data_IF_095275725846
#
_entry.id   IF_095275725846
#
_cell.length_a   1.000
_cell.length_b   1.000
_cell.length_c   1.000
_cell.angle_alpha   90.00
_cell.angle_beta   90.00
_cell.angle_gamma   90.00
#
_symmetry.space_group_name_H-M   'P 1'
#
loop_
_entity.id
_entity.type
_entity.pdbx_description
1 polymer ?
#
# COMPACT_ATOMS: atom_id res chain seq x y z
N UNK A 1 -35.38 -1.73 11.22
CA UNK A 1 -35.22 -3.23 12.26
C UNK A 1 -34.04 -3.64 12.37
N UNK A 2 -33.43 -3.75 13.77
CA UNK A 2 -32.44 -4.12 13.65
C UNK A 2 -32.31 -5.75 14.03
N UNK A 3 -31.33 -6.02 12.87
CA UNK A 3 -31.12 -7.70 12.68
C UNK A 3 -30.34 -8.44 14.07
N UNK A 4 -30.93 -8.54 14.84
CA UNK A 4 -30.58 -9.89 15.79
C UNK A 4 -29.38 -10.03 15.23
N UNK A 5 -27.84 -9.80 15.68
CA UNK A 5 -26.86 -10.57 15.33
C UNK A 5 -27.26 -11.79 15.92
N UNK A 6 -26.56 -13.02 15.00
CA UNK A 6 -26.55 -14.48 15.50
C UNK A 6 -25.43 -14.10 16.83
N UNK A 7 -25.55 -15.47 17.67
CA UNK A 7 -24.46 -16.09 18.22
C UNK A 7 -23.35 -15.78 17.37
N UNK A 8 -22.99 -16.70 16.33
CA UNK A 8 -22.21 -16.70 15.51
C UNK A 8 -21.41 -15.78 15.09
N UNK A 9 -21.82 -14.84 14.62
CA UNK A 9 -21.56 -13.36 14.27
C UNK A 9 -20.82 -12.92 15.28
N UNK A 10 -21.36 -12.93 16.87
CA UNK A 10 -20.68 -12.41 17.75
C UNK A 10 -19.52 -13.34 18.25
N UNK A 11 -19.40 -14.58 17.59
CA UNK A 11 -18.23 -15.06 18.27
C UNK A 11 -17.17 -14.80 16.86
N UNK A 12 -17.29 -14.93 15.60
CA UNK A 12 -16.52 -14.48 14.71
C UNK A 12 -16.17 -13.02 14.94
N UNK A 13 -16.91 -11.94 15.21
CA UNK A 13 -16.34 -10.78 15.76
C UNK A 13 -15.38 -10.59 16.69
N UNK A 14 -15.60 -11.26 17.87
CA UNK A 14 -14.32 -11.58 19.10
C UNK A 14 -13.20 -12.04 18.69
N UNK A 15 -13.56 -13.06 17.99
CA UNK A 15 -12.53 -13.98 17.05
C UNK A 15 -11.61 -12.99 16.59
N UNK A 16 -11.76 -12.09 15.77
CA UNK A 16 -11.35 -11.23 15.01
C UNK A 16 -10.43 -9.76 15.61
N UNK A 17 -11.21 -9.87 16.98
CA UNK A 17 -10.62 -8.60 17.83
C UNK A 17 -9.28 -9.34 18.20
N UNK A 18 -9.36 -10.66 18.72
CA UNK A 18 -8.49 -11.76 19.09
C UNK A 18 -6.93 -11.34 18.33
N UNK A 19 -7.12 -11.65 17.26
CA UNK A 19 -6.70 -12.33 16.52
C UNK A 19 -5.55 -10.65 16.02
N UNK A 20 -6.22 -9.33 15.67
CA UNK A 20 -6.04 -8.40 15.57
C UNK A 20 -5.26 -7.54 16.77
N UNK A 21 -5.76 -8.01 18.18
CA UNK A 21 -4.96 -7.50 19.37
C UNK A 21 -3.44 -8.22 18.66
N UNK A 22 -3.62 -9.59 18.65
CA UNK A 22 -2.33 -10.01 18.47
C UNK A 22 -0.98 -9.92 17.38
N UNK A 23 -1.84 -9.47 16.32
CA UNK A 23 -0.87 -8.74 14.92
C UNK A 23 -0.63 -7.40 15.64
N UNK A 24 -1.41 -6.59 16.09
CA UNK A 24 -1.17 -5.45 16.84
C UNK A 24 0.23 -5.15 17.33
N UNK A 25 0.19 -5.95 18.47
CA UNK A 25 0.77 -6.18 19.88
C UNK A 25 1.64 -7.09 20.01
N UNK A 26 1.70 -7.91 19.05
CA UNK A 26 2.40 -9.49 19.03
C UNK A 26 1.49 -10.73 20.40
N UNK A 27 2.70 -10.75 20.17
CA UNK A 27 2.42 -12.61 21.54
C UNK A 27 2.18 -11.77 22.57
N UNK A 28 0.61 -11.95 23.33
CA UNK A 28 0.20 -11.51 24.10
C UNK A 28 -0.29 -12.52 25.48
N UNK A 29 0.07 -12.19 26.72
CA UNK A 29 -0.57 -12.77 27.66
C UNK A 29 -2.14 -13.06 27.50
N UNK A 30 -2.83 -13.88 27.59
CA UNK A 30 -4.52 -13.82 28.85
C UNK A 30 -4.76 -12.57 28.95
N UNK A 31 -3.90 -12.29 29.96
CA UNK A 31 -4.90 -10.87 30.58
C UNK A 31 -4.66 -9.43 29.54
N UNK A 32 -3.71 -9.35 29.02
CA UNK A 32 -3.26 -8.40 27.83
C UNK A 32 -4.09 -8.84 26.93
N UNK A 33 -4.36 -9.43 26.28
CA UNK A 33 -5.79 -9.98 25.13
C UNK A 33 -6.90 -9.52 25.68
N UNK A 34 -7.40 -9.95 26.79
CA UNK A 34 -8.61 -9.11 27.63
C UNK A 34 -8.43 -7.40 27.91
N UNK A 35 -7.28 -7.41 28.26
CA UNK A 35 -7.53 -5.84 28.19
C UNK A 35 -7.42 -4.97 27.17
N UNK A 36 -6.38 -5.61 26.19
CA UNK A 36 -6.48 -4.41 24.99
C UNK A 36 -8.29 -5.00 23.76
N UNK A 37 -8.87 -6.18 24.31
CA UNK A 37 -9.51 -6.13 23.11
C UNK A 37 -11.39 -5.87 23.67
N UNK A 38 -10.80 -5.55 25.15
CA UNK A 38 -12.56 -5.35 26.25
C UNK A 38 -13.47 -6.38 26.33
N UNK A 39 -12.72 -7.83 26.14
CA UNK A 39 -13.53 -9.07 25.93
C UNK A 39 -13.16 -9.75 27.54
N UNK A 40 -14.73 -10.11 28.30
CA UNK A 40 -14.72 -10.86 29.38
C UNK A 40 -13.24 -12.31 29.11
N UNK A 41 -12.30 -12.58 30.34
CA UNK A 41 -11.73 -13.80 30.59
C UNK A 41 -12.58 -14.69 29.83
N UNK A 42 -13.52 -15.46 30.30
CA UNK A 42 -14.12 -16.34 29.93
C UNK A 42 -13.97 -16.76 28.29
N UNK A 43 -14.56 -15.20 27.92
CA UNK A 43 -14.85 -15.18 25.92
C UNK A 43 -13.17 -15.54 25.61
N UNK A 44 -12.30 -14.95 26.30
CA UNK A 44 -10.90 -14.47 25.61
C UNK A 44 -10.55 -16.04 25.84
N UNK A 45 -10.28 -17.34 26.81
CA UNK A 45 -10.45 -18.66 27.21
C UNK A 45 -10.93 -19.30 25.75
N UNK A 46 -12.20 -19.18 25.90
CA UNK A 46 -12.74 -19.57 24.66
C UNK A 46 -12.44 -19.77 23.53
N UNK A 47 -12.26 -18.42 22.81
CA UNK A 47 -11.57 -17.78 21.18
C UNK A 47 -10.29 -18.46 21.55
N UNK A 48 -9.37 -18.52 22.44
CA UNK A 48 -7.76 -18.90 22.25
C UNK A 48 -8.00 -20.49 22.14
N UNK A 49 -8.87 -21.26 22.98
CA UNK A 49 -8.47 -22.99 23.01
C UNK A 49 -8.97 -23.24 21.58
N UNK A 50 -9.63 -22.71 21.22
CA UNK A 50 -10.64 -23.17 19.54
C UNK A 50 -9.53 -22.75 18.83
N UNK A 51 -8.83 -21.36 18.49
CA UNK A 51 -7.76 -21.28 18.05
C UNK A 51 -6.83 -21.67 17.91
N UNK A 52 -6.02 -22.22 19.31
CA UNK A 52 -5.04 -23.00 19.18
C UNK A 52 -5.48 -24.66 18.97
N UNK A 53 -6.91 -25.29 19.14
CA UNK A 53 -7.22 -26.45 18.27
C UNK A 53 -7.12 -26.50 16.50
N UNK A 54 -7.55 -25.06 16.47
CA UNK A 54 -7.56 -24.95 14.49
C UNK A 54 -6.06 -24.84 14.21
N UNK A 55 -4.75 -24.84 15.14
CA UNK A 55 -3.78 -24.80 14.86
C UNK A 55 -3.27 -23.47 14.17
N UNK A 56 -4.05 -21.89 14.98
CA UNK A 56 -3.59 -20.82 13.89
C UNK A 56 -3.08 -19.88 15.13
N UNK A 57 -3.45 -20.44 16.81
CA UNK A 57 -2.57 -20.26 17.50
C UNK A 57 -1.08 -20.90 18.27
N UNK A 58 0.03 -20.93 18.70
CA UNK A 58 0.33 -21.33 19.71
C UNK A 58 0.61 -20.80 20.67
N UNK A 59 0.40 -21.62 21.90
CA UNK A 59 0.87 -21.28 23.13
C UNK A 59 2.91 -21.35 23.39
N UNK A 60 3.30 -20.46 24.20
CA UNK A 60 4.49 -20.80 24.96
C UNK A 60 4.14 -20.26 26.28
N UNK A 61 5.22 -21.27 27.21
CA UNK A 61 5.43 -20.65 28.62
C UNK A 61 6.44 -20.08 28.91
N UNK A 62 6.24 -18.77 28.94
CA UNK A 62 7.42 -17.80 29.73
C UNK A 62 7.74 -18.52 31.04
N UNK A 63 8.98 -18.76 30.69
CA UNK A 63 9.43 -18.98 32.74
C UNK A 63 9.49 -17.45 33.26
N UNK A 64 8.97 -17.27 34.10
CA UNK A 64 9.09 -16.05 35.00
C UNK A 64 10.75 -15.49 35.29
N UNK A 65 11.08 -14.66 35.14
CA UNK A 65 12.51 -14.36 35.53
C UNK A 65 12.21 -13.77 36.87
N UNK A 66 12.86 -15.01 38.18
CA UNK A 66 12.99 -14.80 39.53
C UNK A 66 12.24 -14.62 40.39
N UNK A 67 11.07 -15.15 39.90
CA UNK A 67 9.50 -14.56 40.84
C UNK A 67 8.55 -16.06 40.95
N UNK A 68 8.23 -16.09 42.18
CA UNK A 68 6.93 -17.19 42.88
C UNK A 68 5.65 -16.60 42.11
N UNK A 69 5.64 -17.51 41.23
CA UNK A 69 3.85 -16.74 40.14
C UNK A 69 3.71 -17.85 39.19
N UNK A 70 2.45 -18.19 39.49
CA UNK A 70 2.24 -19.11 37.93
C UNK A 70 2.57 -19.18 36.65
N UNK A 71 3.33 -19.85 35.90
CA UNK A 71 3.82 -19.56 34.45
C UNK A 71 3.05 -18.40 33.53
N UNK A 72 3.31 -17.44 32.99
CA UNK A 72 2.42 -17.02 32.47
C UNK A 72 2.40 -17.45 30.66
N UNK A 73 1.81 -17.85 30.38
CA UNK A 73 0.79 -18.52 29.15
C UNK A 73 0.89 -17.40 27.87
N UNK A 74 1.55 -17.45 27.04
CA UNK A 74 1.50 -16.23 25.93
C UNK A 74 0.86 -16.91 24.73
N UNK A 75 0.16 -16.47 24.16
CA UNK A 75 -0.54 -16.68 23.06
C UNK A 75 0.49 -16.20 22.05
N UNK A 76 0.93 -16.72 20.54
CA UNK A 76 1.10 -15.71 19.48
C UNK A 76 0.39 -17.10 18.03
N UNK A 77 0.33 -15.85 16.87
CA UNK A 77 0.32 -16.55 15.55
C UNK A 77 0.94 -17.94 15.47
N UNK A 78 0.53 -18.93 15.00
CA UNK A 78 1.70 -20.16 14.43
C UNK A 78 1.98 -19.56 12.76
N UNK A 79 3.11 -19.39 13.33
CA UNK A 79 3.70 -19.03 11.70
C UNK A 79 3.22 -20.20 10.52
N UNK A 80 3.63 -21.34 10.87
CA UNK A 80 2.86 -22.32 9.80
C UNK A 80 1.65 -22.53 9.24
N UNK A 81 0.46 -21.54 10.21
CA UNK A 81 -1.16 -21.39 9.94
C UNK A 81 -1.28 -21.28 8.63
N UNK A 82 -0.16 -21.14 7.59
CA UNK A 82 -0.18 -20.53 6.62
C UNK A 82 0.28 -19.40 5.94
N UNK A 83 0.60 -19.82 4.53
CA UNK A 83 1.99 -18.32 3.79
C UNK A 83 1.22 -17.40 3.24
N UNK A 84 1.76 -16.46 2.75
CA UNK A 84 1.09 -15.26 2.03
C UNK A 84 2.46 -14.87 1.22
N UNK A 85 2.14 -14.42 -0.26
CA UNK A 85 2.97 -13.75 -1.16
C UNK A 85 2.63 -12.30 -1.34
N UNK A 86 3.89 -11.11 -1.04
CA UNK A 86 3.56 -9.64 -1.56
C UNK A 86 4.28 -9.82 -3.05
N UNK A 87 3.40 -9.01 -4.27
CA UNK A 87 4.23 -8.98 -4.88
C UNK A 87 3.84 -7.23 -5.60
N UNK A 88 5.19 -6.67 -5.49
CA UNK A 88 4.69 -5.20 -5.71
C UNK A 88 5.82 -5.08 -7.34
N UNK A 89 4.69 -4.89 -8.20
CA UNK A 89 4.85 -4.59 -9.44
C UNK A 89 5.12 -2.91 -9.88
N UNK A 90 6.32 -2.43 -10.04
CA UNK A 90 6.76 -0.92 -9.53
C UNK A 90 6.92 -0.87 -10.92
N UNK A 91 7.60 0.45 -11.88
CA UNK A 91 7.83 0.79 -13.25
C UNK A 91 9.19 0.30 -13.78
N UNK A 92 9.88 -0.12 -12.61
CA UNK A 92 11.43 -0.53 -13.31
C UNK A 92 11.39 -1.74 -12.79
N UNK A 93 11.16 -2.16 -11.54
CA UNK A 93 11.12 -3.72 -11.29
C UNK A 93 9.66 -4.38 -10.81
N UNK A 94 10.03 -5.89 -10.64
CA UNK A 94 9.05 -6.88 -9.77
C UNK A 94 9.55 -7.38 -8.83
N UNK A 95 8.75 -6.72 -7.42
CA UNK A 95 9.85 -7.72 -6.08
C UNK A 95 8.37 -8.27 -5.74
N UNK A 96 9.01 -9.84 -5.42
CA UNK A 96 8.20 -10.95 -4.71
C UNK A 96 8.79 -10.74 -3.30
N UNK A 97 7.80 -11.41 -2.40
CA UNK A 97 8.24 -11.24 -1.36
C UNK A 97 7.19 -12.28 -0.53
N UNK A 98 7.73 -13.50 0.13
CA UNK A 98 6.86 -14.76 0.88
C UNK A 98 6.79 -14.36 2.38
N UNK A 99 6.04 -14.19 2.91
CA UNK A 99 5.71 -14.43 4.96
C UNK A 99 5.19 -15.44 5.19
N UNK A 100 5.70 -15.52 6.25
CA UNK A 100 4.13 -16.75 6.91
C UNK A 100 3.55 -16.19 7.92
N UNK A 101 2.28 -17.02 8.24
CA UNK A 101 1.36 -16.27 9.07
C UNK A 101 1.44 -15.31 10.27
N UNK A 102 2.52 -15.31 10.71
CA UNK A 102 3.20 -14.05 11.84
C UNK A 102 3.59 -13.30 11.42
N UNK A 103 3.64 -12.81 10.16
CA UNK A 103 3.55 -11.69 9.12
C UNK A 103 5.42 -11.61 8.89
N UNK A 104 6.49 -12.71 9.48
CA UNK A 104 7.80 -12.85 9.15
C UNK A 104 8.04 -13.10 7.41
N UNK A 105 9.10 -12.32 7.06
CA UNK A 105 9.62 -12.38 5.81
C UNK A 105 10.15 -13.25 5.71
N UNK A 106 10.25 -14.73 4.99
CA UNK A 106 11.20 -15.88 4.75
C UNK A 106 11.86 -15.35 3.48
N UNK A 107 10.90 -15.38 2.40
CA UNK A 107 12.40 -15.21 1.53
C UNK A 107 11.83 -13.37 0.60
N UNK A 108 12.66 -13.39 -0.25
CA UNK A 108 12.44 -11.99 -1.21
C UNK A 108 13.74 -11.81 -2.55
N UNK A 109 12.89 -11.53 -3.53
CA UNK A 109 13.67 -11.17 -4.54
C UNK A 109 13.27 -10.18 -5.37
N UNK A 110 13.92 -9.29 -6.44
CA UNK A 110 13.43 -8.91 -7.49
C UNK A 110 13.84 -8.84 -8.99
N UNK A 111 13.13 -8.53 -9.68
CA UNK A 111 13.34 -8.69 -11.30
C UNK A 111 13.73 -7.50 -11.76
N UNK A 112 14.42 -6.90 -12.72
CA UNK A 112 14.14 -5.98 -13.77
C UNK A 112 13.26 -6.17 -14.65
N UNK A 113 12.23 -5.09 -15.07
CA UNK A 113 11.47 -5.14 -16.07
C UNK A 113 12.28 -4.84 -17.62
N UNK A 114 12.20 -5.24 -17.94
CA UNK A 114 12.36 -5.08 -19.76
C UNK A 114 11.37 -3.93 -20.16
N UNK A 115 11.65 -2.80 -20.00
CA UNK A 115 11.08 -1.98 -20.36
C UNK A 115 10.89 -1.92 -22.43
N UNK A 116 11.52 -2.31 -23.11
CA UNK A 116 10.74 -2.51 -24.23
C UNK A 116 9.66 -3.34 -24.86
N UNK A 117 9.68 -4.43 -23.69
CA UNK A 117 8.39 -5.07 -24.02
C UNK A 117 7.16 -3.92 -23.39
N UNK A 118 6.13 -4.10 -24.35
CA UNK A 118 4.64 -3.38 -23.99
C UNK A 118 3.90 -4.62 -23.96
N UNK A 119 4.13 -5.90 -23.99
CA UNK A 119 3.24 -6.80 -24.52
C UNK A 119 2.66 -7.54 -22.86
N UNK A 120 1.62 -7.85 -22.22
CA UNK A 120 1.04 -8.42 -21.39
C UNK A 120 1.78 -9.94 -20.96
N UNK A 121 1.90 -10.34 -21.89
CA UNK A 121 2.00 -12.21 -22.04
C UNK A 121 3.50 -12.44 -21.59
N UNK A 122 4.39 -11.90 -22.31
CA UNK A 122 6.10 -12.15 -21.31
C UNK A 122 6.11 -11.82 -19.92
N UNK A 123 5.36 -10.53 -20.20
CA UNK A 123 4.80 -10.33 -18.18
C UNK A 123 4.40 -11.54 -17.88
N UNK A 124 3.42 -11.86 -18.02
CA UNK A 124 2.51 -12.85 -17.48
C UNK A 124 3.16 -14.01 -16.83
N UNK A 125 3.92 -14.81 -18.16
CA UNK A 125 5.33 -16.09 -18.02
C UNK A 125 6.21 -15.55 -17.30
N UNK A 126 6.52 -14.73 -17.17
CA UNK A 126 7.61 -14.60 -15.91
C UNK A 126 7.32 -14.34 -15.11
N UNK A 127 5.81 -13.66 -14.69
CA UNK A 127 5.24 -13.59 -13.29
C UNK A 127 4.85 -14.74 -12.55
N UNK A 128 4.05 -15.58 -13.40
CA UNK A 128 4.17 -17.34 -12.88
C UNK A 128 5.65 -17.90 -12.56
N UNK A 129 6.35 -17.69 -13.58
CA UNK A 129 7.86 -18.46 -13.07
C UNK A 129 8.53 -18.17 -11.66
N UNK A 130 8.26 -16.70 -11.40
CA UNK A 130 8.89 -15.84 -10.32
C UNK A 130 7.83 -16.26 -9.13
N UNK A 131 6.92 -16.56 -9.24
CA UNK A 131 6.20 -16.97 -7.81
C UNK A 131 6.44 -18.89 -7.96
N UNK A 132 6.58 -19.55 -8.77
CA UNK A 132 6.86 -21.13 -8.59
C UNK A 132 8.57 -21.18 -8.20
N UNK A 133 9.10 -20.39 -8.68
CA UNK A 133 10.46 -19.95 -8.11
C UNK A 133 10.57 -19.85 -6.94
N UNK A 134 9.99 -18.62 -6.34
CA UNK A 134 9.51 -18.10 -4.81
C UNK A 134 9.31 -19.46 -4.02
N UNK A 135 8.47 -20.09 -4.26
CA UNK A 135 7.78 -21.19 -3.45
C UNK A 135 9.01 -22.36 -3.71
N UNK A 136 8.95 -22.57 -4.82
CA UNK A 136 10.45 -24.04 -4.78
C UNK A 136 11.50 -23.53 -3.98
N UNK A 137 12.07 -22.44 -4.11
CA UNK A 137 13.32 -22.39 -3.29
C UNK A 137 12.96 -21.91 -1.88
N UNK A 138 11.83 -21.73 -1.47
CA UNK A 138 11.16 -21.68 0.10
C UNK A 138 10.80 -22.85 0.81
N UNK A 139 10.91 -23.89 -0.19
CA UNK A 139 9.87 -25.27 -0.02
C UNK A 139 8.53 -25.32 0.81
N UNK A 140 8.14 -24.65 0.19
CA UNK A 140 6.67 -24.32 0.36
C UNK A 140 5.67 -24.47 -0.89
N UNK A 141 4.89 -25.34 -0.63
CA UNK A 141 3.99 -25.37 -1.62
C UNK A 141 2.97 -24.22 -2.23
N UNK A 142 2.45 -24.50 -3.53
CA UNK A 142 1.89 -23.50 -3.89
C UNK A 142 0.01 -23.21 -3.19
N UNK A 143 -0.33 -24.46 -3.07
CA UNK A 143 -1.24 -24.89 -2.39
C UNK A 143 -1.39 -24.40 -1.12
N UNK A 144 -0.32 -24.05 -0.17
CA UNK A 144 -0.10 -23.31 0.85
C UNK A 144 -0.15 -22.25 1.31
N UNK A 145 -0.20 -21.27 0.12
CA UNK A 145 0.07 -20.10 0.21
C UNK A 145 -1.55 -19.39 0.08
N UNK A 146 -2.17 -19.04 1.26
CA UNK A 146 -3.25 -18.81 1.37
C UNK A 146 -3.36 -17.29 0.40
N UNK A 147 -2.82 -16.38 0.64
CA UNK A 147 -3.19 -14.73 -0.36
C UNK A 147 -2.00 -14.61 -1.19
N UNK A 148 -2.25 -13.89 -2.69
CA UNK A 148 -0.81 -13.52 -3.17
C UNK A 148 -1.92 -12.18 -3.30
N UNK A 149 -0.39 -10.69 -2.51
CA UNK A 149 -1.00 -9.41 -1.99
C UNK A 149 -0.77 -8.71 -3.42
N UNK A 150 -0.84 -8.13 -4.90
CA UNK A 150 -0.26 -7.64 -5.49
C UNK A 150 -0.22 -6.38 -5.60
N UNK A 151 0.25 -5.23 -5.59
CA UNK A 151 0.10 -3.97 -6.16
C UNK A 151 0.77 -3.62 -7.50
N UNK A 152 0.46 -2.52 -8.35
CA UNK A 152 0.52 -2.04 -9.55
C UNK A 152 0.26 -0.37 -8.94
N UNK A 153 0.89 0.15 -10.18
CA UNK A 153 0.43 1.62 -10.55
C UNK A 153 -0.33 1.71 -11.46
N UNK A 154 -1.28 2.36 -11.57
CA UNK A 154 -2.23 1.99 -12.80
C UNK A 154 -3.80 1.94 -12.50
N UNK A 155 -4.89 1.56 -13.07
CA UNK A 155 -6.13 1.14 -12.77
C UNK A 155 -5.69 -0.34 -12.66
N UNK A 156 -6.89 -0.61 -11.56
CA UNK A 156 -7.32 -1.87 -11.39
C UNK A 156 -8.38 -2.19 -10.81
N UNK A 157 -9.09 -3.55 -10.67
CA UNK A 157 -9.80 -3.78 -10.64
C UNK A 157 -9.99 -4.99 -9.55
N UNK A 158 -10.22 -4.36 -8.28
CA UNK A 158 -9.67 -5.13 -6.99
C UNK A 158 -10.89 -6.63 -7.32
N UNK A 159 -12.24 -6.36 -7.60
CA UNK A 159 -12.98 -7.72 -7.46
C UNK A 159 -12.98 -8.47 -8.65
N UNK A 160 -12.32 -8.51 -9.81
CA UNK A 160 -11.99 -9.29 -10.67
C UNK A 160 -10.42 -9.88 -10.48
N UNK A 161 -9.12 -8.90 -9.66
CA UNK A 161 -8.19 -9.39 -9.57
C UNK A 161 -7.55 -8.74 -10.79
N UNK A 162 -8.00 -7.73 -11.90
CA UNK A 162 -7.61 -7.34 -12.96
C UNK A 162 -6.80 -5.44 -13.11
N UNK A 163 -5.57 -5.98 -13.84
CA UNK A 163 -5.20 -4.69 -13.83
C UNK A 163 -5.72 -4.10 -15.21
N UNK A 164 -6.39 -3.06 -15.30
CA UNK A 164 -7.46 -2.51 -16.32
C UNK A 164 -6.09 -1.78 -17.25
N UNK A 165 -5.18 -0.90 -16.73
CA UNK A 165 -4.67 0.13 -17.20
C UNK A 165 -3.54 0.22 -16.65
N UNK A 166 -2.36 0.63 -17.22
CA UNK A 166 -1.02 0.88 -16.76
C UNK A 166 0.00 1.52 -17.37
N UNK A 167 0.75 2.28 -16.93
CA UNK A 167 2.06 3.48 -17.58
C UNK A 167 2.66 2.63 -18.61
N UNK A 168 2.88 1.24 -18.39
CA UNK A 168 4.29 0.23 -19.19
C UNK A 168 3.26 -0.52 -19.99
N UNK A 169 1.92 -1.03 -19.76
CA UNK A 169 0.77 -1.95 -20.82
C UNK A 169 -0.19 -1.05 -20.98
N UNK A 170 -0.08 -0.03 -20.99
CA UNK A 170 -1.42 0.86 -21.94
C UNK A 170 -2.72 -0.05 -21.13
N UNK A 171 -4.24 0.28 -22.70
CA UNK A 171 -4.80 -0.63 -21.98
C UNK A 171 -4.65 -2.18 -22.39
N UNK A 172 -3.39 -2.76 -22.65
CA UNK A 172 -3.78 -4.21 -22.31
C UNK A 172 -3.91 -4.50 -20.72
N UNK A 173 -5.00 -5.87 -20.58
CA UNK A 173 -5.27 -6.01 -19.40
C UNK A 173 -3.96 -7.22 -19.08
N UNK A 174 -3.92 -7.51 -17.14
CA UNK A 174 -3.80 -8.66 -17.00
C UNK A 174 -4.70 -9.51 -15.96
N UNK A 175 -5.31 -10.24 -16.18
CA UNK A 175 -6.14 -11.40 -15.10
C UNK A 175 -5.07 -11.95 -14.48
N UNK A 176 -4.95 -11.35 -13.07
CA UNK A 176 -4.13 -12.33 -12.30
C UNK A 176 -4.64 -13.70 -11.51
N UNK A 177 -5.90 -13.48 -11.52
CA UNK A 177 -6.48 -14.50 -10.96
C UNK A 177 -6.99 -15.64 -11.78
N UNK A 178 -7.17 -15.13 -13.34
CA UNK A 178 -6.90 -16.03 -14.45
C UNK A 178 -5.16 -17.34 -14.91
N UNK A 179 -4.41 -16.12 -14.49
CA UNK A 179 -2.87 -16.09 -14.35
C UNK A 179 -2.69 -17.40 -13.73
N UNK A 180 -3.12 -17.10 -12.18
CA UNK A 180 -2.35 -18.37 -11.41
C UNK A 180 -3.49 -19.56 -11.39
N UNK A 181 -4.35 -19.74 -11.58
CA UNK A 181 -5.56 -20.46 -11.51
C UNK A 181 -4.77 -22.47 -12.74
N UNK A 182 -4.50 -23.41 -12.33
CA UNK A 182 -5.31 -23.92 -11.08
C UNK A 182 -4.26 -23.98 -9.99
N UNK A 183 -3.13 -23.65 -10.55
CA UNK A 183 -1.95 -24.55 -9.06
C UNK A 183 -1.97 -23.64 -8.23
N UNK A 184 -2.46 -22.02 -8.17
CA UNK A 184 -2.03 -21.41 -7.15
C UNK A 184 -4.08 -21.20 -6.53
N UNK A 185 -4.38 -22.41 -5.21
CA UNK A 185 -5.54 -21.90 -4.97
C UNK A 185 -6.04 -20.53 -4.10
N UNK A 186 -4.78 -19.65 -3.44
CA UNK A 186 -4.71 -18.58 -2.92
C UNK A 186 -5.58 -17.52 -3.00
N UNK A 187 -6.14 -16.66 -2.11
CA UNK A 187 -7.22 -15.56 -2.79
C UNK A 187 -5.77 -14.81 -3.40
N UNK A 188 -6.61 -13.85 -4.50
CA UNK A 188 -5.97 -13.21 -5.02
C UNK A 188 -6.41 -11.41 -4.66
N UNK A 189 -5.85 -10.39 -4.17
CA UNK A 189 -5.84 -9.31 -3.42
C UNK A 189 -4.94 -8.60 -4.67
N UNK A 190 -5.73 -7.74 -5.72
CA UNK A 190 -5.20 -6.45 -6.16
C UNK A 190 -5.29 -5.07 -5.99
N UNK A 191 -3.98 -4.36 -5.62
CA UNK A 191 -4.38 -2.97 -4.98
C UNK A 191 -3.49 -1.90 -6.12
N UNK A 192 -4.19 -0.93 -6.01
CA UNK A 192 -3.14 0.26 -6.32
C UNK A 192 -1.86 0.75 -5.32
N UNK A 193 -0.56 0.62 -6.09
CA UNK A 193 0.09 1.07 -5.10
C UNK A 193 -0.07 1.71 -4.10
N UNK A 194 -0.31 2.99 -4.29
CA UNK A 194 -0.89 3.72 -3.20
C UNK A 194 -1.51 3.96 -2.06
N UNK A 195 -2.78 2.85 -2.12
CA UNK A 195 -3.48 2.65 -1.56
C UNK A 195 -3.00 1.59 -0.65
N UNK A 196 -1.69 0.80 -0.24
CA UNK A 196 -0.75 0.34 0.63
C UNK A 196 0.10 1.23 1.26
N UNK A 197 0.26 2.28 0.87
CA UNK A 197 1.44 2.84 1.25
C UNK A 197 0.61 4.13 1.87
N UNK A 198 -1.01 4.67 1.66
CA UNK A 198 -1.84 5.50 2.18
C UNK A 198 -2.02 4.49 3.98
N UNK A 199 -2.31 3.56 3.62
CA UNK A 199 -2.93 2.21 4.86
C UNK A 199 -1.57 2.05 5.65
N UNK A 200 -0.28 1.70 5.18
CA UNK A 200 0.80 1.99 6.16
C UNK A 200 1.07 3.29 6.93
N UNK A 201 1.00 4.12 6.20
CA UNK A 201 0.96 5.54 6.64
C UNK A 201 0.52 5.51 7.98
N UNK A 202 -1.00 5.20 7.46
CA UNK A 202 -1.87 5.24 8.79
C UNK A 202 -1.63 4.68 9.89
N UNK A 203 -1.31 3.71 9.73
CA UNK A 203 -1.08 2.56 10.69
C UNK A 203 0.70 3.29 11.82
N UNK A 204 1.47 3.31 10.96
CA UNK A 204 2.83 4.20 11.75
C UNK A 204 2.11 5.51 12.21
N UNK A 205 1.52 6.23 11.35
CA UNK A 205 0.82 7.55 12.70
C UNK A 205 0.13 6.94 14.14
N UNK A 206 -0.86 6.34 13.63
CA UNK A 206 -1.46 5.92 14.52
C UNK A 206 -0.70 5.35 15.62
N UNK A 207 0.70 4.24 15.64
CA UNK A 207 1.47 3.42 16.62
C UNK A 207 2.46 4.65 17.35
N UNK A 208 2.23 5.84 16.59
CA UNK A 208 3.25 7.06 17.13
C UNK A 208 2.63 7.88 17.61
N UNK A 209 1.29 7.57 18.04
CA UNK A 209 0.33 8.48 18.85
C UNK A 209 0.17 9.70 18.45
N UNK A 210 0.24 10.01 17.46
CA UNK A 210 -0.28 11.16 16.90
C UNK A 210 -1.57 11.40 17.52
N UNK A 211 -1.87 13.37 17.84
CA UNK A 211 -3.42 13.47 17.93
C UNK A 211 -4.49 13.49 17.45
N UNK A 212 -5.73 12.73 17.53
CA UNK A 212 -6.39 13.15 16.85
C UNK A 212 -6.44 13.18 15.13
N UNK A 213 -5.78 11.53 15.00
CA UNK A 213 -5.76 11.23 13.92
C UNK A 213 -6.98 10.64 13.01
N UNK A 214 -7.53 11.10 12.16
CA UNK A 214 -8.73 11.02 11.59
C UNK A 214 -8.84 10.58 9.85
N UNK A 215 -7.42 10.84 9.35
CA UNK A 215 -7.28 10.71 7.97
C UNK A 215 -5.81 10.92 8.02
N UNK A 216 -5.06 10.65 6.77
CA UNK A 216 -3.60 10.92 6.02
C UNK A 216 -3.94 10.61 4.40
N UNK A 217 -3.54 11.40 3.77
CA UNK A 217 -3.14 11.28 2.31
C UNK A 217 -1.59 10.95 2.54
N UNK A 218 -1.27 10.16 1.28
CA UNK A 218 -0.43 9.40 0.93
C UNK A 218 0.02 9.99 -0.92
N UNK A 219 1.26 10.57 -1.14
CA UNK A 219 1.48 11.46 -2.64
C UNK A 219 2.40 10.77 -2.66
N UNK A 220 2.25 9.80 -3.36
CA UNK A 220 3.60 9.32 -4.45
C UNK A 220 4.05 9.64 -5.50
N UNK A 221 5.46 10.04 -5.48
CA UNK A 221 6.01 10.85 -6.20
C UNK A 221 7.45 10.10 -6.82
N UNK A 222 7.44 10.18 -8.29
CA UNK A 222 8.13 9.45 -9.18
C UNK A 222 7.94 9.27 -10.69
N UNK A 223 8.15 8.02 -10.93
CA UNK A 223 7.91 7.97 -12.74
C UNK A 223 6.35 7.73 -12.52
N UNK A 224 5.62 7.91 -11.89
CA UNK A 224 3.91 8.25 -11.47
C UNK A 224 4.07 9.17 -10.66
N UNK A 225 2.99 9.42 -10.57
CA UNK A 225 2.20 10.47 -9.01
C UNK A 225 0.80 9.40 -9.00
N UNK A 226 1.13 9.13 -7.96
CA UNK A 226 -0.28 8.49 -7.15
C UNK A 226 -0.65 9.15 -6.08
N UNK A 227 -1.98 9.17 -5.91
CA UNK A 227 -2.50 9.26 -3.92
C UNK A 227 -3.39 8.30 -3.81
N UNK A 228 -2.73 7.79 -2.66
CA UNK A 228 -3.74 7.21 -1.11
C UNK A 228 -4.24 8.02 -0.04
N UNK A 229 -5.37 7.83 0.21
CA UNK A 229 -6.50 8.13 1.21
C UNK A 229 -6.78 7.05 1.80
N UNK A 230 -6.02 7.35 3.43
CA UNK A 230 -6.27 6.61 4.82
C UNK A 230 -7.42 7.13 5.46
N UNK A 231 -8.40 6.66 5.96
CA UNK A 231 -9.29 7.70 7.09
C UNK A 231 -9.59 6.16 8.35
N UNK A 232 -9.67 6.61 9.53
CA UNK A 232 -10.85 6.43 10.82
C UNK A 232 -11.62 6.53 10.45
N UNK A 233 -12.83 5.48 10.76
CA UNK A 233 -14.21 5.54 11.16
C UNK A 233 -14.23 5.96 12.56
N UNK A 234 -15.22 6.23 13.42
CA UNK A 234 -15.66 5.95 14.60
C UNK A 234 -15.30 5.11 14.95
N UNK A 235 -15.20 4.04 15.08
CA UNK A 235 -14.97 2.94 15.66
C UNK A 235 -13.68 2.41 15.62
N UNK A 236 -12.75 3.37 15.01
CA UNK A 236 -11.66 2.96 15.00
C UNK A 236 -10.70 1.90 13.77
N UNK A 237 -11.89 1.25 12.74
CA UNK A 237 -11.66 1.12 11.40
C UNK A 237 -11.05 2.08 10.63
N UNK A 238 -9.65 0.67 9.62
CA UNK A 238 -9.12 1.84 8.66
C UNK A 238 -9.62 1.61 7.37
N UNK A 239 -10.39 2.50 6.71
CA UNK A 239 -10.59 2.54 5.15
C UNK A 239 -9.78 3.16 4.26
N UNK A 240 -9.58 2.88 3.52
CA UNK A 240 -8.31 3.39 2.34
C UNK A 240 -9.06 3.21 1.03
N UNK A 241 -8.38 4.57 0.49
CA UNK A 241 -8.83 4.70 -1.28
C UNK A 241 -7.57 5.00 -2.07
N UNK A 242 -7.67 4.77 -3.23
CA UNK A 242 -6.49 5.25 -4.14
C UNK A 242 -7.34 6.43 -5.37
N UNK A 243 -7.66 7.45 -5.12
CA UNK A 243 -7.81 7.85 -6.33
C UNK A 243 -6.99 8.34 -7.38
N UNK A 244 -7.41 8.54 -8.70
CA UNK A 244 -6.41 8.75 -9.84
C UNK A 244 -5.84 10.04 -10.30
N UNK A 245 -5.21 10.31 -8.66
CA UNK A 245 -4.68 12.09 -8.51
C UNK A 245 -4.33 12.19 -9.31
N UNK A 246 -2.77 11.64 -10.24
CA UNK A 246 -2.02 11.64 -11.04
C UNK A 246 -2.51 12.20 -12.74
N UNK A 247 -3.88 11.25 -12.75
CA UNK A 247 -4.68 11.79 -13.91
C UNK A 247 -5.58 12.53 -14.18
N UNK A 248 -6.01 13.50 -13.18
CA UNK A 248 -6.91 14.30 -12.64
C UNK A 248 -6.12 15.78 -13.94
N UNK A 249 -7.49 15.66 -14.64
CA UNK A 249 -6.79 16.76 -15.33
C UNK A 249 -6.59 18.74 -14.54
N UNK A 250 -5.66 18.84 -14.89
CA UNK A 250 -4.84 20.11 -14.27
C UNK A 250 -5.21 21.39 -14.92
N UNK A 251 -4.71 21.49 -16.31
CA UNK A 251 -4.62 22.55 -16.76
C UNK A 251 -4.51 22.72 -18.22
N UNK A 252 -5.18 23.25 -19.13
CA UNK A 252 -5.17 23.55 -21.01
C UNK A 252 -4.29 23.63 -21.00
N UNK A 253 -2.86 23.23 -21.01
CA UNK A 253 -1.34 23.56 -21.63
C UNK A 253 -0.90 22.40 -22.80
N UNK A 254 -2.41 21.80 -22.93
CA UNK A 254 -1.47 20.16 -23.98
C UNK A 254 -0.75 19.08 -23.67
N UNK A 255 -0.26 19.33 -22.54
CA UNK A 255 0.46 18.35 -22.31
C UNK A 255 -0.01 17.07 -22.18
N UNK A 256 0.72 16.17 -23.22
CA UNK A 256 -0.06 14.30 -23.40
C UNK A 256 0.66 13.76 -22.28
N UNK A 257 -0.41 12.76 -21.81
CA UNK A 257 -0.65 12.00 -20.50
C UNK A 257 -0.05 10.65 -20.86
N UNK A 258 0.85 9.53 -20.29
CA UNK A 258 0.79 8.17 -20.70
C UNK A 258 -0.90 7.80 -21.00
N UNK A 259 -2.03 8.34 -20.06
CA UNK A 259 -3.61 7.85 -19.93
C UNK A 259 -4.02 8.01 -21.60
N UNK A 260 -3.12 8.76 -22.24
CA UNK A 260 -4.01 9.67 -23.58
C UNK A 260 -4.48 10.76 -23.12
N UNK A 261 -5.10 11.12 -22.53
CA UNK A 261 -5.45 12.48 -21.56
C UNK A 261 -4.25 13.83 -21.77
N UNK A 262 -4.82 14.95 -22.19
CA UNK A 262 -3.95 15.97 -21.95
C UNK A 262 -4.38 16.91 -20.64
N UNK A 263 -2.62 17.80 -20.02
CA UNK A 263 -3.19 18.25 -18.92
C UNK A 263 -3.12 17.57 -17.72
N UNK A 264 -3.15 16.74 -18.06
CA UNK A 264 -2.82 15.49 -16.49
C UNK A 264 -1.80 16.47 -15.42
N UNK A 265 -2.13 16.02 -13.99
CA UNK A 265 -0.74 16.47 -12.98
C UNK A 265 0.25 15.90 -13.45
N UNK A 266 -0.01 14.35 -13.20
CA UNK A 266 1.31 13.87 -13.94
C UNK A 266 2.09 13.85 -15.07
N UNK A 267 1.21 14.86 -16.11
CA UNK A 267 1.57 15.17 -17.73
C UNK A 267 2.85 16.39 -17.35
N UNK A 268 2.91 16.78 -16.14
CA UNK A 268 3.46 17.81 -15.85
C UNK A 268 4.55 17.58 -14.66
N UNK A 269 4.07 16.53 -13.46
CA UNK A 269 4.79 16.05 -12.16
C UNK A 269 5.67 15.40 -12.15
N UNK A 270 5.35 13.96 -12.74
CA UNK A 270 5.81 13.15 -13.21
C UNK A 270 7.36 12.75 -13.63
N UNK A 271 8.33 12.28 -13.90
CA UNK A 271 9.79 12.23 -14.37
C UNK A 271 9.87 12.81 -15.49
N UNK A 272 8.85 12.00 -16.96
CA UNK A 272 8.54 12.37 -17.48
C UNK A 272 8.44 13.67 -18.00
N UNK A 273 7.33 14.27 -17.39
CA UNK A 273 6.61 16.01 -17.64
C UNK A 273 7.62 17.22 -17.05
N UNK A 274 8.76 16.29 -15.80
CA UNK A 274 9.60 17.14 -15.73
C UNK A 274 10.99 16.85 -16.50
N UNK A 275 11.16 15.80 -17.19
CA UNK A 275 12.03 15.78 -18.11
C UNK A 275 11.69 16.39 -19.60
N UNK A 276 9.99 16.53 -20.29
CA UNK A 276 9.95 17.24 -21.42
C UNK A 276 9.79 18.01 -21.22
N UNK A 277 9.72 19.28 -19.62
CA UNK A 277 9.67 20.49 -19.45
C UNK A 277 11.27 21.12 -19.68
N UNK A 278 11.99 20.70 -18.81
CA UNK A 278 13.85 20.75 -18.94
C UNK A 278 14.45 20.92 -19.99
N UNK A 279 13.75 19.64 -20.96
CA UNK A 279 14.35 20.17 -22.40
C UNK A 279 13.57 20.78 -23.43
N UNK A 280 12.08 21.18 -23.10
CA UNK A 280 11.76 22.39 -23.77
C UNK A 280 11.30 20.97 -24.95
N UNK A 281 10.48 19.67 -24.69
CA UNK A 281 10.38 19.14 -25.30
C UNK A 281 9.02 19.29 -26.05
N UNK A 282 8.37 19.45 -27.28
CA UNK A 282 6.52 19.92 -27.66
C UNK A 282 5.77 19.22 -26.40
N UNK A 283 4.81 19.82 -25.90
CA UNK A 283 3.74 18.95 -24.85
C UNK A 283 3.13 17.76 -25.33
N UNK A 284 2.85 17.89 -26.73
CA UNK A 284 1.99 17.21 -27.41
C UNK A 284 2.67 15.56 -27.50
N UNK A 285 4.37 15.45 -27.39
CA UNK A 285 5.29 14.59 -28.09
C UNK A 285 4.75 13.17 -26.75
N UNK A 286 4.64 11.99 -26.91
CA UNK A 286 4.93 11.00 -26.97
C UNK A 286 5.85 10.45 -25.52
N UNK A 287 4.84 10.51 -24.05
CA UNK A 287 5.71 10.29 -23.32
C UNK A 287 6.36 9.15 -22.90
N UNK A 288 7.76 9.23 -22.57
CA UNK A 288 8.55 8.20 -22.08
C UNK A 288 7.90 7.25 -20.99
N UNK A 289 8.03 5.84 -21.71
CA UNK A 289 7.41 4.93 -20.80
C UNK A 289 7.83 5.25 -19.20
N UNK A 290 9.31 5.32 -19.33
CA UNK A 290 10.23 5.35 -17.82
C UNK A 290 11.35 6.26 -17.80
N UNK A 291 11.60 7.04 -17.22
CA UNK A 291 13.11 7.98 -17.11
C UNK A 291 13.93 7.27 -15.96
N UNK A 292 15.12 6.89 -16.57
CA UNK A 292 16.33 6.56 -15.17
C UNK A 292 16.86 7.33 -13.89
N UNK A 293 16.56 7.42 -12.46
CA UNK A 293 16.95 8.09 -12.04
C UNK A 293 17.82 8.26 -11.79
N UNK A 294 19.04 8.16 -12.47
CA UNK A 294 19.86 8.90 -13.20
C UNK A 294 19.85 10.08 -13.60
N UNK A 295 19.12 10.15 -14.77
CA UNK A 295 18.77 11.75 -15.65
C UNK A 295 18.34 12.67 -15.07
N UNK A 296 16.81 12.01 -13.87
CA UNK A 296 16.85 12.69 -12.83
C UNK A 296 17.58 13.68 -12.10
N UNK A 297 18.74 13.03 -11.66
CA UNK A 297 19.57 13.46 -10.75
C UNK A 297 20.43 14.51 -11.31
N UNK A 298 20.76 14.10 -12.81
CA UNK A 298 21.53 15.40 -13.67
C UNK A 298 20.37 16.71 -13.74
N UNK A 299 19.15 16.32 -14.17
CA UNK A 299 18.35 17.74 -14.28
C UNK A 299 18.29 18.06 -12.81
N UNK A 300 18.29 17.48 -11.65
CA UNK A 300 17.93 18.18 -10.38
C UNK A 300 19.41 18.94 -10.00
N UNK A 301 20.86 17.88 -10.69
CA UNK A 301 21.94 18.64 -9.88
C UNK A 301 21.97 20.26 -11.38
N UNK A 302 21.50 20.50 -12.34
CA UNK A 302 21.51 21.41 -13.27
C UNK A 302 20.61 22.38 -12.45
N UNK A 303 19.28 21.89 -12.15
CA UNK A 303 18.61 23.11 -11.56
C UNK A 303 19.26 23.86 -9.83
N UNK A 304 19.82 23.12 -9.17
CA UNK A 304 20.45 23.03 -8.21
C UNK A 304 22.08 24.35 -8.76
N UNK A 305 22.50 23.97 -9.88
CA UNK A 305 23.49 25.41 -9.91
C UNK A 305 22.95 26.76 -11.07
N UNK A 306 21.50 26.69 -11.09
CA UNK A 306 21.08 27.76 -11.46
C UNK A 306 20.68 27.82 -13.23
N UNK A 307 20.37 26.44 -13.40
CA UNK A 307 19.57 26.22 -14.98
C UNK A 307 18.30 26.28 -15.01
N UNK A 308 17.85 27.99 -15.50
CA UNK A 308 16.75 28.11 -15.68
C UNK A 308 15.09 26.97 -15.87
N UNK A 309 15.99 26.71 -16.70
CA UNK A 309 14.55 25.49 -17.43
C UNK A 309 14.92 24.56 -16.83
N UNK A 310 15.78 23.96 -16.30
CA UNK A 310 15.94 22.55 -15.19
C UNK A 310 14.99 23.23 -13.74
N UNK A 311 15.34 24.62 -13.52
CA UNK A 311 14.58 24.85 -11.64
C UNK A 311 13.22 25.18 -12.36
N UNK A 312 12.59 25.53 -14.13
CA UNK A 312 11.40 25.71 -14.08
C UNK A 312 10.62 24.63 -14.29
N UNK A 313 11.13 23.46 -14.48
CA UNK A 313 10.19 22.28 -14.80
C UNK A 313 10.09 21.56 -13.44
N UNK A 314 10.92 21.71 -12.24
CA UNK A 314 10.81 21.33 -10.70
C UNK A 314 9.39 22.00 -10.74
N UNK A 315 9.90 23.63 -10.52
CA UNK A 315 8.79 24.52 -10.01
C UNK A 315 7.36 24.03 -10.88
N UNK A 316 7.02 24.02 -11.95
CA UNK A 316 5.99 23.91 -11.90
C UNK A 316 5.49 22.44 -12.11
N UNK A 317 6.37 21.14 -11.66
CA UNK A 317 5.53 20.26 -11.55
C UNK A 317 5.33 20.22 -10.17
N UNK A 318 5.85 20.96 -9.09
CA UNK A 318 5.56 21.11 -7.64
C UNK A 318 3.90 22.07 -7.90
N UNK A 319 4.07 22.95 -8.70
CA UNK A 319 2.84 24.01 -8.92
C UNK A 319 1.68 22.93 -9.25
N UNK A 320 1.64 22.08 -10.34
CA UNK A 320 0.64 21.09 -10.62
C UNK A 320 0.16 20.06 -9.81
N UNK A 321 1.37 19.44 -8.51
CA UNK A 321 1.07 19.08 -7.14
C UNK A 321 -0.06 20.18 -6.45
N UNK A 322 0.71 20.44 -6.18
CA UNK A 322 -0.12 21.85 -5.06
C UNK A 322 -1.59 22.11 -5.41
N UNK A 323 -2.08 22.39 -6.66
CA UNK A 323 -2.93 22.63 -7.30
C UNK A 323 -4.10 21.59 -7.16
N UNK A 324 -3.03 20.52 -7.74
CA UNK A 324 -4.07 18.93 -7.21
C UNK A 324 -4.15 18.83 -5.78
N UNK A 325 -3.12 19.00 -5.36
CA UNK A 325 -3.78 18.71 -3.33
C UNK A 325 -4.50 19.86 -3.14
N UNK A 326 -4.74 20.95 -3.77
CA UNK A 326 -5.72 21.88 -3.17
C UNK A 326 -7.18 21.55 -3.58
N UNK A 327 -7.41 20.97 -4.75
CA UNK A 327 -8.42 20.19 -4.93
C UNK A 327 -9.02 19.12 -4.11
N UNK A 328 -8.11 18.22 -3.65
CA UNK A 328 -8.26 16.94 -2.56
C UNK A 328 -8.48 17.39 -1.51
N UNK A 329 -7.75 18.44 -1.03
CA UNK A 329 -8.09 19.37 0.53
C UNK A 329 -9.67 19.79 0.73
N UNK A 330 -10.03 20.54 -0.68
CA UNK A 330 -11.37 21.10 -0.64
C UNK A 330 -12.54 19.90 -0.56
N UNK A 331 -12.42 18.60 -1.47
CA UNK A 331 -13.09 17.73 -1.19
C UNK A 331 -13.51 16.47 0.01
N UNK A 332 -12.09 16.67 0.85
CA UNK A 332 -12.12 15.85 1.36
C UNK A 332 -11.68 16.23 3.28
N UNK A 333 -11.56 17.35 2.82
CA UNK A 333 -10.63 18.32 4.08
C UNK A 333 -9.42 18.14 4.35
N UNK A 334 -8.48 19.55 5.12
CA UNK A 334 -7.37 19.25 5.23
C UNK A 334 -6.96 18.30 6.22
N UNK A 335 -5.81 17.12 5.88
CA UNK A 335 -5.27 15.81 6.61
C UNK A 335 -3.69 16.40 6.49
N UNK A 336 -3.13 15.32 7.36
CA UNK A 336 -1.56 14.83 6.81
C UNK A 336 -1.46 14.49 5.51
N UNK A 337 -0.10 14.94 5.50
CA UNK A 337 0.27 14.25 3.79
C UNK A 337 1.43 14.15 4.11
N UNK A 338 1.81 13.07 3.95
CA UNK A 338 3.27 11.96 3.78
C UNK A 338 3.30 12.04 1.95
N UNK A 339 4.35 12.14 1.93
CA UNK A 339 5.70 12.12 0.44
C UNK A 339 5.78 11.28 0.25
N UNK A 340 6.18 10.35 -0.65
CA UNK A 340 6.50 9.52 -0.62
C UNK A 340 7.48 9.00 -1.83
N UNK A 341 7.97 7.83 -2.23
CA UNK A 341 8.66 7.92 -3.79
C UNK A 341 9.88 8.43 -4.13
N UNK A 342 10.69 7.88 -4.92
CA UNK A 342 12.37 8.23 -5.05
C UNK A 342 11.98 9.87 -5.93
N UNK A 343 11.21 10.46 -6.22
CA UNK A 343 10.62 12.35 -6.53
C UNK A 343 11.07 12.92 -4.83
N UNK A 344 11.12 12.37 -4.00
CA UNK A 344 11.46 12.61 -2.71
C UNK A 344 12.58 13.34 -2.59
N UNK A 345 13.60 12.81 -3.20
CA UNK A 345 15.33 13.47 -3.87
C UNK A 345 14.79 14.61 -3.84
N UNK A 346 14.10 15.12 -4.78
CA UNK A 346 14.00 16.21 -5.40
C UNK A 346 13.00 17.20 -4.54
N UNK A 347 12.44 16.96 -3.44
CA UNK A 347 11.12 17.66 -2.81
C UNK A 347 11.82 18.91 -3.09
N UNK A 348 12.64 19.83 -2.11
CA UNK A 348 13.81 20.57 -2.36
C UNK A 348 13.27 21.93 -3.23
N UNK A 349 13.36 20.94 -4.58
CA UNK A 349 13.28 22.14 -5.81
C UNK A 349 11.35 21.94 -5.78
N UNK A 350 11.05 21.24 -6.23
CA UNK A 350 9.43 21.07 -5.96
C UNK A 350 8.47 21.88 -5.13
N UNK A 351 9.30 22.14 -3.58
CA UNK A 351 8.42 22.53 -2.45
C UNK A 351 7.89 24.40 -2.92
N UNK A 352 8.28 25.39 -3.27
CA UNK A 352 7.68 26.34 -3.97
C UNK A 352 7.04 26.24 -4.76
N UNK A 353 6.62 25.34 -5.79
CA UNK A 353 5.50 25.03 -6.65
C UNK A 353 4.43 24.95 -5.58
N UNK A 354 4.67 23.51 -5.27
CA UNK A 354 3.55 23.06 -4.49
C UNK A 354 2.92 23.62 -3.00
N UNK A 355 3.84 24.87 -2.17
CA UNK A 355 3.31 25.83 -1.58
C UNK A 355 2.15 26.81 -2.16
N UNK A 356 2.90 27.00 -3.41
CA UNK A 356 2.36 28.37 -3.96
C UNK A 356 0.91 27.41 -5.01
N UNK A 357 0.90 26.32 -4.98
CA UNK A 357 -0.29 25.65 -6.09
C UNK A 357 -1.11 25.64 -4.25
N UNK A 358 -0.77 24.38 -3.75
CA UNK A 358 -1.79 24.37 -2.11
C UNK A 358 -2.03 25.59 -1.27
N UNK A 359 -1.69 27.03 -1.09
CA UNK A 359 -1.57 28.02 -0.89
C UNK A 359 -3.07 28.90 -1.40
N UNK A 360 -3.49 28.19 -2.82
CA UNK A 360 -4.51 28.81 -3.55
C UNK A 360 -6.22 28.38 -2.82
N UNK A 361 -5.75 27.04 -2.15
CA UNK A 361 -7.29 26.47 -1.71
C UNK A 361 -7.42 27.28 -0.75
N UNK A 362 -9.02 28.06 -0.53
CA UNK A 362 -9.95 28.33 0.26
C UNK A 362 -9.40 27.94 2.15
N UNK A 363 -9.47 26.50 1.72
CA UNK A 363 -9.02 25.82 3.19
C UNK A 363 -7.52 25.80 3.08
N UNK A 364 -6.76 26.13 2.79
CA UNK A 364 -5.36 26.40 3.06
C UNK A 364 -5.15 28.08 3.59
N UNK A 365 -5.87 28.41 2.96
CA UNK A 365 -5.80 30.42 2.87
C UNK A 365 -6.45 30.45 4.51
N UNK A 366 -7.43 30.07 4.93
CA UNK A 366 -8.22 30.18 5.95
C UNK A 366 -7.57 29.23 7.85
N UNK A 367 -7.39 28.09 7.04
CA UNK A 367 -6.61 27.41 7.84
C UNK A 367 -5.13 26.75 8.04
N UNK A 368 -4.59 27.50 6.89
CA UNK A 368 -3.16 27.65 7.36
C UNK A 368 -2.56 25.59 6.46
N UNK A 369 -1.90 25.60 5.93
CA UNK A 369 -1.33 24.39 5.03
C UNK A 369 -1.25 23.35 5.99
N UNK A 370 -1.93 22.18 5.43
CA UNK A 370 -1.92 20.67 6.64
C UNK A 370 -0.21 20.25 6.69
N UNK A 371 0.22 19.82 7.36
CA UNK A 371 1.26 19.27 7.77
C UNK A 371 1.94 18.33 6.76
N UNK A 372 3.35 18.38 6.18
CA UNK A 372 3.87 17.85 5.03
C UNK A 372 4.81 17.01 5.36
N UNK A 373 4.73 15.78 5.53
CA UNK A 373 6.29 14.91 6.09
C UNK A 373 6.87 14.05 5.04
N UNK A 374 8.30 13.91 4.58
CA UNK A 374 8.72 12.78 3.81
C UNK A 374 8.72 12.16 4.15
N UNK A 375 8.39 10.56 3.55
CA UNK A 375 8.51 9.60 3.94
C UNK A 375 9.70 8.47 2.49
N UNK A 376 10.89 8.21 2.81
CA UNK A 376 11.14 8.58 1.25
C UNK A 376 11.18 6.87 0.90
N UNK A 377 10.86 5.65 1.91
CA UNK A 377 10.70 4.43 1.92
C UNK A 377 9.75 3.52 1.52
N UNK A 378 9.53 4.20 0.20
CA UNK A 378 7.80 3.44 -0.04
C UNK A 378 8.07 2.12 -0.33
N UNK A 379 9.15 1.86 -0.56
CA UNK A 379 8.91 -0.09 -0.91
C UNK A 379 8.80 -0.51 0.33
N UNK A 380 8.99 -0.09 1.62
CA UNK A 380 8.82 -0.97 3.09
C UNK A 380 7.16 -0.37 3.21
N UNK A 381 6.60 0.81 2.84
CA UNK A 381 5.36 1.31 3.22
C UNK A 381 4.30 0.54 2.43
N UNK A 382 4.82 0.03 1.23
CA UNK A 382 4.17 -1.03 0.26
C UNK A 382 4.14 -2.24 1.02
N UNK A 383 5.15 -3.15 1.20
CA UNK A 383 5.39 -4.32 1.82
C UNK A 383 4.63 -4.41 3.04
N UNK A 384 4.27 -3.24 3.81
CA UNK A 384 3.87 -3.28 5.51
C UNK A 384 2.63 -3.22 5.11
N UNK A 385 1.83 -2.49 4.17
CA UNK A 385 0.47 -2.63 3.53
C UNK A 385 -0.59 -3.77 3.28
N UNK A 386 0.65 -4.69 2.25
CA UNK A 386 0.59 -5.49 1.94
C UNK A 386 0.37 -6.87 3.34
N UNK A 387 1.44 -6.60 3.93
CA UNK A 387 1.60 -7.91 4.87
C UNK A 387 0.35 -7.74 5.48
N UNK A 388 0.07 -6.22 6.11
CA UNK A 388 -1.32 -6.06 6.79
C UNK A 388 -2.57 -6.65 6.34
N UNK A 389 -2.73 -6.05 5.13
CA UNK A 389 -3.72 -6.07 4.58
C UNK A 389 -3.94 -7.25 4.39
N UNK A 390 -3.25 -8.88 3.78
CA UNK A 390 -3.01 -9.61 3.16
C UNK A 390 -3.27 -10.60 4.33
N UNK A 391 -2.73 -10.06 5.60
CA UNK A 391 -2.77 -11.41 7.20
C UNK A 391 -4.78 -11.00 7.58
N UNK A 392 -4.86 -9.83 7.33
CA UNK A 392 -6.18 -9.25 7.60
C UNK A 392 -7.11 -10.35 6.96
N UNK A 393 -6.69 -10.46 5.54
CA UNK A 393 -7.82 -11.23 4.75
C UNK A 393 -7.73 -13.05 5.14
N UNK A 394 -6.30 -13.31 5.69
CA UNK A 394 -6.25 -14.41 6.40
C UNK A 394 -6.87 -14.69 7.53
N UNK A 395 -6.68 -13.83 8.18
CA UNK A 395 -8.00 -13.74 9.63
C UNK A 395 -9.55 -14.52 9.22
N UNK A 396 -9.83 -13.43 8.60
CA UNK A 396 -11.00 -13.07 7.97
C UNK A 396 -11.83 -14.76 7.76
N UNK A 397 -10.82 -14.82 6.55
CA UNK A 397 -10.97 -16.14 5.99
C UNK A 397 -10.84 -17.76 6.74
N UNK A 398 -10.13 -17.56 7.65
CA UNK A 398 -9.62 -18.50 8.84
C UNK A 398 -10.98 -18.84 9.61
N UNK A 399 -11.24 -17.79 10.35
CA UNK A 399 -12.77 -17.35 11.11
C UNK A 399 -13.94 -17.76 10.07
N UNK A 400 -14.09 -17.87 9.08
CA UNK A 400 -15.55 -17.94 7.97
C UNK A 400 -15.39 -19.47 7.46
N UNK A 401 -14.06 -19.82 7.57
CA UNK A 401 -13.86 -21.38 7.01
C UNK A 401 -14.77 -22.34 8.43
N UNK A 402 -14.19 -21.46 9.20
CA UNK A 402 -14.56 -22.08 10.77
C UNK A 402 -16.13 -22.41 10.98
N UNK A 403 -16.57 -21.96 10.32
CA UNK A 403 -18.45 -21.67 10.74
C UNK A 403 -19.34 -22.39 10.22
N UNK A 404 -18.35 -23.07 8.59
CA UNK A 404 -19.36 -23.93 7.66
C UNK A 404 -18.62 -25.51 8.48
N UNK A 405 -18.15 -25.03 9.11
CA UNK A 405 -17.39 -26.87 9.38
C UNK A 405 -18.53 -27.67 10.64
N UNK A 406 -19.38 -26.39 11.40
CA UNK A 406 -20.32 -27.24 12.54
C UNK A 406 -21.68 -27.75 11.58
#
# INVERSE_FOLDING_TARGET
MLVKSSTELVRQQNSALVLASLRRHGPLAHTDISHHTGLASATVSAITAELEKAEVLERREQQAAASRGRPRVIFGQRRGAGYLVAVRIASDLVQYSLADYGGTLIDRFEEARNQADSSTRPFAEAFVAALDRLADRSRIAPEEVLVVSISSKGLVDPASARLVWSPVFGAEQVDFAALLKPRWRAKILLSNETLLVAHAMALRMEKAGVENLTAVAALSLGHSIGLGIARFDRTGELSVTAPNFGHMLNAADGKLCRCGAQGCIEASAGFYGILRTAFEVPPDTIPAKFVPLAEMDKIALRARQGHRMSEYAFRQAGLALGQGLSRMVSLHEAMPIAITGPGTRYFDLLRRGLEEGLGQSQQVRLFGAPPITLAPEEATLVLEGHLDRALAEMDHDIIAARTVGE
#
